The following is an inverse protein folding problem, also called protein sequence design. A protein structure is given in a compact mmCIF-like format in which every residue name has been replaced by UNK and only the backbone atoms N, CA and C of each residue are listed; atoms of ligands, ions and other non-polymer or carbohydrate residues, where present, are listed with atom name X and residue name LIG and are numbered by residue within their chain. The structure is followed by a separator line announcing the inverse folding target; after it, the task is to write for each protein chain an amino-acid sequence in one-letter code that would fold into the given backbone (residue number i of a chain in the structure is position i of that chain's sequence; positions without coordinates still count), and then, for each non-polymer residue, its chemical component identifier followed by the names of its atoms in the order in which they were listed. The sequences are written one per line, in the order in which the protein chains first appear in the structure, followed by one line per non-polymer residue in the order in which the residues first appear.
data_IF_073039127171
#
_entry.id   IF_073039127171
#
_cell.length_a   1.000
_cell.length_b   1.000
_cell.length_c   1.000
_cell.angle_alpha   90.00
_cell.angle_beta   90.00
_cell.angle_gamma   90.00
#
_symmetry.space_group_name_H-M   'P 1'
#
loop_
_entity.id
_entity.type
_entity.pdbx_description
1 polymer ?
#
# COMPACT_ATOMS: atom_id res chain seq x y z
N UNK A 1 -15.62 -14.60 -21.08
CA UNK A 1 -14.05 -15.10 -20.58
C UNK A 1 -13.82 -14.20 -19.22
N UNK A 2 -14.31 -12.93 -19.33
CA UNK A 2 -13.67 -11.71 -17.99
C UNK A 2 -14.52 -12.69 -16.42
N UNK A 3 -16.00 -12.28 -16.84
CA UNK A 3 -16.69 -12.75 -15.60
C UNK A 3 -16.20 -14.29 -14.99
N UNK A 4 -15.96 -14.91 -15.85
CA UNK A 4 -15.03 -16.75 -15.62
C UNK A 4 -13.58 -16.13 -14.61
N UNK A 5 -13.29 -15.12 -15.13
CA UNK A 5 -11.59 -14.82 -15.06
C UNK A 5 -12.02 -13.70 -13.24
N UNK A 6 -13.02 -12.88 -13.21
CA UNK A 6 -13.35 -12.62 -11.77
C UNK A 6 -14.25 -13.63 -10.56
N UNK A 7 -14.58 -14.94 -11.62
CA UNK A 7 -15.15 -15.67 -10.47
C UNK A 7 -13.80 -16.24 -9.74
N UNK A 8 -12.46 -16.77 -10.83
CA UNK A 8 -11.56 -17.66 -10.48
C UNK A 8 -10.42 -16.42 -9.18
N UNK A 9 -10.37 -15.28 -9.77
CA UNK A 9 -9.95 -14.25 -8.61
C UNK A 9 -10.59 -14.29 -7.33
N UNK A 10 -12.09 -14.13 -6.93
CA UNK A 10 -12.79 -14.34 -6.16
C UNK A 10 -12.50 -15.75 -5.15
N UNK A 11 -12.69 -16.62 -5.97
CA UNK A 11 -12.78 -17.56 -5.65
C UNK A 11 -11.00 -18.09 -4.90
N UNK A 12 -10.15 -17.58 -5.35
CA UNK A 12 -8.95 -17.89 -4.68
C UNK A 12 -8.21 -16.91 -3.97
N UNK A 13 -9.07 -15.61 -4.06
CA UNK A 13 -8.83 -14.49 -2.63
C UNK A 13 -9.79 -15.24 -1.52
N UNK A 14 -10.59 -15.68 -1.94
CA UNK A 14 -10.99 -16.53 -0.23
C UNK A 14 -10.30 -17.74 -0.27
N UNK A 15 -10.34 -18.44 -0.83
CA UNK A 15 -9.32 -19.84 -0.53
C UNK A 15 -8.16 -19.38 0.18
N UNK A 16 -7.32 -18.45 -0.30
CA UNK A 16 -6.29 -17.57 0.55
C UNK A 16 -6.23 -17.06 1.79
N UNK A 17 -7.30 -16.37 2.22
CA UNK A 17 -7.68 -16.21 3.37
C UNK A 17 -8.35 -16.81 4.65
N UNK A 18 -8.91 -17.75 3.83
CA UNK A 18 -9.20 -18.83 4.47
C UNK A 18 -8.26 -19.77 5.34
N UNK A 19 -6.96 -20.20 4.31
CA UNK A 19 -6.03 -20.51 4.71
C UNK A 19 -4.98 -19.75 5.75
N UNK A 20 -5.10 -18.64 5.83
CA UNK A 20 -4.04 -17.66 6.23
C UNK A 20 -4.72 -17.83 7.68
N UNK A 21 -5.98 -17.77 8.31
CA UNK A 21 -6.83 -17.70 9.39
C UNK A 21 -6.71 -19.19 9.99
N UNK A 22 -6.94 -20.36 9.04
CA UNK A 22 -6.52 -21.04 9.38
C UNK A 22 -4.99 -21.72 10.38
N UNK A 23 -4.42 -20.47 9.25
CA UNK A 23 -2.82 -21.26 9.70
C UNK A 23 -2.74 -20.24 11.03
N UNK A 24 -3.26 -19.29 11.05
CA UNK A 24 -2.33 -17.78 12.23
C UNK A 24 -3.44 -18.96 13.45
N UNK A 25 -4.52 -18.98 12.99
CA UNK A 25 -5.13 -20.33 14.77
C UNK A 25 -4.90 -21.03 15.11
N UNK A 26 -3.88 -22.10 14.41
CA UNK A 26 -3.02 -23.38 14.71
C UNK A 26 -1.55 -22.67 15.24
N UNK A 27 -1.38 -21.33 14.60
CA UNK A 27 -0.07 -20.94 15.23
C UNK A 27 -0.15 -20.73 15.99
N UNK A 28 -0.74 -19.78 16.74
CA UNK A 28 -1.14 -18.99 17.96
C UNK A 28 -1.24 -19.76 19.27
N UNK A 29 -1.63 -20.74 19.15
CA UNK A 29 -1.51 -21.86 20.61
C UNK A 29 -0.13 -22.81 20.47
N UNK A 30 1.05 -22.37 19.16
CA UNK A 30 2.55 -23.04 19.27
C UNK A 30 2.75 -21.78 20.11
N UNK A 31 4.42 -22.34 20.81
CA UNK A 31 5.33 -21.55 21.42
C UNK A 31 5.63 -19.95 20.88
N UNK A 32 5.15 -19.21 21.41
CA UNK A 32 5.55 -18.19 20.89
C UNK A 32 6.82 -17.62 20.64
N UNK A 33 7.33 -17.30 18.97
CA UNK A 33 8.71 -16.86 18.55
C UNK A 33 8.60 -15.47 18.53
N UNK A 34 10.20 -14.55 18.34
CA UNK A 34 10.22 -13.13 18.19
C UNK A 34 9.41 -12.32 19.21
N UNK A 35 8.23 -12.19 19.66
CA UNK A 35 7.52 -11.19 20.68
C UNK A 35 7.08 -12.20 21.58
N UNK A 36 6.58 -11.25 22.52
CA UNK A 36 6.19 -11.94 24.41
C UNK A 36 4.55 -12.68 23.85
N UNK A 37 4.86 -13.91 24.78
CA UNK A 37 3.43 -14.66 24.76
C UNK A 37 1.79 -13.77 24.76
N UNK A 38 1.79 -12.45 25.21
CA UNK A 38 0.30 -12.11 25.08
C UNK A 38 0.62 -11.15 24.19
N UNK A 39 1.85 -10.36 23.98
CA UNK A 39 1.96 -9.58 22.00
C UNK A 39 1.53 -10.57 20.85
N UNK A 40 2.26 -11.49 20.65
CA UNK A 40 2.04 -12.95 19.94
C UNK A 40 0.54 -12.93 20.05
N UNK A 41 -0.22 -13.80 21.00
CA UNK A 41 -1.08 -13.56 20.85
C UNK A 41 -2.41 -12.32 19.98
N UNK A 42 -2.19 -11.40 21.14
CA UNK A 42 -2.64 -9.96 20.42
C UNK A 42 -2.41 -9.57 18.64
N UNK A 43 -1.63 -10.11 18.49
CA UNK A 43 -0.87 -10.30 16.63
C UNK A 43 -1.03 -10.91 15.77
N UNK A 44 -1.70 -12.39 16.30
CA UNK A 44 -2.35 -13.33 16.10
C UNK A 44 -3.98 -13.05 15.72
N UNK A 45 -4.61 -12.43 17.10
CA UNK A 45 -5.80 -12.06 16.92
C UNK A 45 -6.57 -10.75 16.36
N UNK A 46 -5.45 -9.80 15.99
CA UNK A 46 -5.27 -9.21 14.99
C UNK A 46 -5.70 -9.53 13.14
N UNK A 47 -5.00 -9.85 12.88
CA UNK A 47 -4.73 -11.02 11.96
C UNK A 47 -5.68 -11.72 11.84
N UNK A 48 -6.07 -12.89 12.69
CA UNK A 48 -7.17 -13.28 12.31
C UNK A 48 -8.43 -12.39 12.23
N UNK A 49 -9.02 -11.17 12.88
CA UNK A 49 -10.01 -10.69 12.49
C UNK A 49 -9.44 -9.60 11.36
N UNK A 50 -8.50 -9.15 10.68
CA UNK A 50 -8.25 -8.91 9.82
C UNK A 50 -8.65 -9.14 8.61
N UNK A 51 -8.03 -10.96 8.36
CA UNK A 51 -8.63 -11.67 7.74
C UNK A 51 -10.23 -12.07 6.95
N UNK A 52 -10.66 -12.40 8.46
CA UNK A 52 -12.23 -12.57 8.59
C UNK A 52 -13.23 -11.44 8.03
N UNK A 53 -12.43 -10.10 8.65
CA UNK A 53 -13.17 -8.79 7.59
C UNK A 53 -12.64 -8.92 6.26
N UNK A 54 -11.55 -9.18 5.72
CA UNK A 54 -11.13 -9.36 3.71
C UNK A 54 -12.08 -10.27 3.45
N UNK A 55 -12.48 -11.79 3.96
CA UNK A 55 -12.94 -12.36 3.65
C UNK A 55 -14.78 -11.79 3.18
N UNK A 56 -15.22 -11.40 4.52
CA UNK A 56 -16.40 -10.69 4.27
C UNK A 56 -16.49 -9.55 2.81
N UNK A 57 -15.76 -8.86 3.08
CA UNK A 57 -15.17 -7.76 2.07
C UNK A 57 -15.42 -8.32 0.55
N UNK A 58 -14.52 -9.32 0.47
CA UNK A 58 -14.24 -10.05 -1.01
C UNK A 58 -15.58 -10.34 -1.18
N UNK A 59 -16.33 -10.53 -0.12
CA UNK A 59 -17.69 -11.34 -0.91
C UNK A 59 -18.70 -10.37 -1.28
N UNK A 60 -18.88 -9.68 -0.52
CA UNK A 60 -19.28 -8.29 -0.75
C UNK A 60 -18.91 -7.14 -2.13
N UNK A 61 -17.66 -7.21 -2.46
CA UNK A 61 -17.06 -6.90 -3.70
C UNK A 61 -17.29 -7.67 -4.74
N UNK A 62 -17.54 -9.14 -4.69
CA UNK A 62 -18.21 -9.59 -5.80
C UNK A 62 -19.72 -9.46 -5.89
N UNK A 63 -20.13 -9.29 -5.07
CA UNK A 63 -21.68 -8.60 -5.32
C UNK A 63 -21.70 -7.43 -6.06
N UNK A 64 -20.66 -6.13 -5.70
CA UNK A 64 -20.82 -4.77 -6.65
C UNK A 64 -20.39 -5.28 -7.94
N UNK A 65 -19.88 -6.00 -7.60
CA UNK A 65 -18.88 -6.58 -9.37
C UNK A 65 -20.19 -7.36 -10.10
N UNK A 66 -20.93 -7.98 -9.55
CA UNK A 66 -22.05 -8.69 -10.10
C UNK A 66 -23.22 -7.64 -10.21
N UNK A 67 -23.74 -6.38 -9.65
CA UNK A 67 -24.41 -5.65 -9.63
C UNK A 67 -23.69 -4.87 -10.69
N UNK A 68 -22.86 -4.34 -11.13
CA UNK A 68 -21.97 -3.60 -12.01
C UNK A 68 -22.38 -4.26 -13.67
N UNK A 69 -22.23 -5.59 -13.63
CA UNK A 69 -22.26 -5.84 -15.20
C UNK A 69 -23.48 -6.17 -15.69
N UNK A 70 -24.31 -6.78 -14.76
CA UNK A 70 -25.66 -7.28 -15.04
C UNK A 70 -26.25 -5.89 -15.14
N UNK A 71 -26.74 -5.22 -14.13
CA UNK A 71 -27.62 -4.00 -14.43
C UNK A 71 -26.87 -2.22 -14.25
N UNK A 72 -25.80 -2.68 -13.40
CA UNK A 72 -25.14 -1.21 -13.17
C UNK A 72 -24.90 -0.12 -13.90
N UNK A 73 -24.30 -1.00 -15.20
CA UNK A 73 -23.26 0.31 -16.31
C UNK A 73 -24.17 0.79 -17.17
N UNK A 74 -25.24 -0.61 -17.59
CA UNK A 74 -26.47 0.30 -18.49
C UNK A 74 -27.34 1.41 -18.14
N UNK A 75 -27.69 0.94 -16.62
CA UNK A 75 -28.38 2.34 -15.54
C UNK A 75 -27.66 3.59 -15.80
N UNK A 76 -26.69 2.90 -15.56
CA UNK A 76 -25.47 4.45 -15.42
C UNK A 76 -25.30 4.90 -16.50
N UNK A 77 -25.15 4.21 -18.10
CA UNK A 77 -25.70 5.03 -19.46
C UNK A 77 -26.56 5.54 -19.50
N UNK A 78 -27.73 5.04 -19.24
CA UNK A 78 -28.68 5.59 -19.35
C UNK A 78 -29.07 6.82 -18.54
N UNK A 79 -28.75 6.87 -17.73
CA UNK A 79 -28.61 8.67 -16.79
C UNK A 79 -27.37 9.50 -17.16
N UNK A 80 -26.69 8.93 -17.69
CA UNK A 80 -25.67 9.95 -18.27
C UNK A 80 -25.68 10.05 -19.94
N UNK A 81 -26.71 11.02 -20.62
CA UNK A 81 -27.27 11.49 -21.50
C UNK A 81 -26.03 12.45 -22.27
N UNK A 82 -25.23 12.48 -22.35
CA UNK A 82 -24.28 13.98 -22.31
C UNK A 82 -23.75 13.27 -23.90
N UNK A 83 -24.14 14.82 -24.85
CA UNK A 83 -23.07 14.80 -26.12
C UNK A 83 -21.94 14.70 -26.67
N UNK A 84 -21.35 15.71 -25.38
CA UNK A 84 -19.49 15.83 -24.79
C UNK A 84 -19.18 14.54 -24.59
N UNK A 85 -18.29 13.45 -25.34
CA UNK A 85 -17.57 12.56 -25.31
C UNK A 85 -16.78 12.98 -23.72
N UNK A 86 -15.88 13.82 -24.10
CA UNK A 86 -15.44 13.76 -22.50
C UNK A 86 -16.01 14.30 -20.95
N UNK A 87 -16.94 15.40 -21.54
CA UNK A 87 -17.81 15.34 -19.99
C UNK A 87 -18.66 14.20 -20.19
N UNK A 88 -19.14 13.24 -21.08
CA UNK A 88 -19.37 11.76 -20.93
C UNK A 88 -19.36 11.13 -19.67
N UNK A 89 -17.43 10.79 -20.35
CA UNK A 89 -16.75 10.10 -19.57
C UNK A 89 -16.52 10.65 -18.16
N UNK A 90 -16.52 11.96 -17.97
CA UNK A 90 -16.24 12.84 -16.87
C UNK A 90 -17.25 12.60 -15.59
N UNK A 91 -18.45 12.12 -16.43
CA UNK A 91 -19.36 12.35 -15.39
C UNK A 91 -19.68 10.77 -15.31
N UNK A 92 -19.78 10.07 -16.05
CA UNK A 92 -19.87 8.51 -16.42
C UNK A 92 -18.76 8.12 -14.84
N UNK A 93 -17.67 7.76 -15.18
CA UNK A 93 -16.18 7.41 -14.49
C UNK A 93 -16.31 7.85 -12.93
N UNK A 94 -16.55 9.55 -13.14
CA UNK A 94 -17.13 9.98 -11.31
C UNK A 94 -17.92 9.18 -10.92
N UNK A 95 -19.47 9.00 -11.03
CA UNK A 95 -20.81 8.72 -10.48
C UNK A 95 -20.01 7.27 -10.58
N UNK A 96 -19.58 6.51 -11.38
CA UNK A 96 -19.16 5.13 -11.02
C UNK A 96 -17.99 5.17 -9.76
N UNK A 97 -17.00 5.93 -9.57
CA UNK A 97 -16.34 5.81 -8.88
C UNK A 97 -16.75 6.08 -7.55
N UNK A 98 -17.82 7.01 -7.38
CA UNK A 98 -18.62 7.78 -5.83
C UNK A 98 -19.46 6.48 -5.68
N UNK A 99 -20.66 5.80 -6.55
CA UNK A 99 -21.45 4.70 -6.03
C UNK A 99 -20.56 3.76 -5.73
N UNK A 100 -19.21 3.15 -6.03
CA UNK A 100 -18.48 2.00 -5.39
C UNK A 100 -17.63 2.34 -3.90
N UNK A 101 -17.09 3.77 -3.91
CA UNK A 101 -17.02 4.53 -2.89
C UNK A 101 -17.98 4.12 -1.53
N UNK A 102 -19.54 4.62 -1.61
CA UNK A 102 -20.58 5.08 -0.94
C UNK A 102 -20.64 3.36 -0.89
N UNK A 103 -20.71 2.20 -1.66
CA UNK A 103 -20.88 0.87 -1.54
C UNK A 103 -19.68 0.04 -0.23
N UNK A 104 -18.59 0.55 -0.66
CA UNK A 104 -17.56 -0.13 0.30
C UNK A 104 -17.25 0.77 1.58
N UNK A 105 -17.64 1.85 1.81
CA UNK A 105 -17.94 3.07 3.08
C UNK A 105 -17.64 2.28 4.12
N UNK A 106 -19.16 1.07 4.53
CA UNK A 106 -19.25 0.47 5.84
C UNK A 106 -17.93 -0.31 6.03
N UNK A 107 -17.46 -0.65 5.99
CA UNK A 107 -16.19 -1.31 5.70
C UNK A 107 -15.04 -0.94 6.23
N UNK A 108 -14.86 0.17 5.25
CA UNK A 108 -13.93 1.58 5.77
C UNK A 108 -13.97 1.44 7.14
N UNK A 109 -15.17 2.63 7.65
CA UNK A 109 -15.84 3.06 8.79
C UNK A 109 -15.20 1.83 9.88
N UNK A 110 -16.04 0.34 9.65
CA UNK A 110 -15.94 -1.06 10.41
C UNK A 110 -14.41 -1.06 10.68
N UNK A 111 -13.31 -1.12 9.45
CA UNK A 111 -11.84 -0.65 9.68
C UNK A 111 -11.30 0.27 10.85
N UNK A 112 -11.41 1.36 10.09
CA UNK A 112 -11.18 2.44 10.86
C UNK A 112 -11.63 2.58 12.73
N UNK A 113 -12.69 2.91 12.65
CA UNK A 113 -13.49 3.10 14.17
C UNK A 113 -13.68 1.84 14.70
N UNK A 114 -13.75 0.56 14.30
CA UNK A 114 -13.93 -0.55 15.21
C UNK A 114 -12.80 -1.55 15.34
N UNK A 115 -12.23 -1.77 14.56
CA UNK A 115 -11.16 -2.92 13.88
C UNK A 115 -10.07 -2.32 14.65
N UNK A 116 -9.24 -1.27 13.82
CA UNK A 116 -8.03 -0.64 14.21
C UNK A 116 -8.03 0.07 15.33
N UNK A 117 -9.41 0.52 15.65
CA UNK A 117 -9.45 1.08 16.97
C UNK A 117 -9.30 0.31 18.15
N UNK A 118 -9.59 -0.89 18.03
CA UNK A 118 -9.91 -1.80 19.28
C UNK A 118 -8.55 -2.21 19.47
N UNK A 119 -7.80 -2.15 18.19
CA UNK A 119 -6.18 -2.67 18.62
C UNK A 119 -5.25 -1.67 19.05
N UNK A 120 -5.77 -0.42 19.18
CA UNK A 120 -4.78 0.69 19.31
C UNK A 120 -4.46 1.39 17.99
N UNK A 121 -4.58 1.14 16.93
CA UNK A 121 -3.91 1.41 15.79
C UNK A 121 -4.50 3.81 16.09
N UNK A 122 -6.05 2.94 15.51
CA UNK A 122 -6.84 4.17 15.14
C UNK A 122 -6.96 5.40 16.53
N UNK A 123 -6.91 7.13 15.88
CA UNK A 123 -6.90 7.96 17.07
C UNK A 123 -7.91 8.95 16.14
N UNK A 124 -8.53 7.92 15.17
CA UNK A 124 -9.15 8.89 13.99
C UNK A 124 -10.46 9.09 14.84
N UNK A 125 -10.84 10.69 15.24
CA UNK A 125 -12.36 11.09 15.34
C UNK A 125 -12.97 11.04 13.89
N UNK A 126 -14.62 11.34 14.01
CA UNK A 126 -15.21 10.88 12.83
C UNK A 126 -15.28 12.59 12.10
N UNK A 127 -15.19 13.46 13.23
CA UNK A 127 -15.01 14.87 13.00
C UNK A 127 -13.69 15.06 11.78
N UNK A 128 -12.29 14.51 11.93
CA UNK A 128 -11.07 14.50 11.47
C UNK A 128 -11.53 13.51 9.96
N UNK A 129 -12.39 12.27 10.01
CA UNK A 129 -12.18 11.44 8.99
C UNK A 129 -13.49 12.06 8.03
N UNK A 130 -14.26 13.00 8.68
CA UNK A 130 -15.14 13.52 7.53
C UNK A 130 -14.57 14.53 6.92
N UNK A 131 -13.85 15.26 7.57
CA UNK A 131 -12.92 16.34 7.12
C UNK A 131 -11.59 15.87 5.63
N UNK A 132 -11.19 15.31 6.28
CA UNK A 132 -9.94 14.18 5.77
C UNK A 132 -10.61 13.72 4.08
N UNK A 133 -12.19 13.45 4.33
CA UNK A 133 -12.72 12.70 3.20
C UNK A 133 -13.15 13.63 1.91
N UNK A 134 -13.97 15.16 2.58
CA UNK A 134 -14.21 15.92 2.00
C UNK A 134 -12.73 16.80 1.14
N UNK A 135 -11.75 16.64 1.90
CA UNK A 135 -10.65 17.21 1.53
C UNK A 135 -9.84 16.37 -0.36
N UNK A 136 -10.15 15.19 0.32
CA UNK A 136 -9.53 13.64 -0.93
C UNK A 136 -10.71 13.90 -1.87
N UNK A 137 -11.88 14.16 -1.37
CA UNK A 137 -12.92 13.56 -2.39
C UNK A 137 -12.62 14.95 -3.37
N UNK A 138 -12.41 16.34 -3.01
CA UNK A 138 -12.45 17.70 -3.74
C UNK A 138 -11.01 17.32 -4.44
N UNK A 139 -9.82 17.21 -3.80
CA UNK A 139 -8.58 16.78 -4.69
C UNK A 139 -9.04 15.52 -5.84
N UNK A 140 -9.55 14.37 -5.59
CA UNK A 140 -9.89 13.64 -6.24
C UNK A 140 -10.89 14.04 -7.42
N UNK A 141 -12.04 14.54 -7.09
CA UNK A 141 -13.16 15.23 -8.20
C UNK A 141 -12.28 16.27 -9.62
N UNK A 142 -11.39 17.24 -8.66
CA UNK A 142 -10.50 18.40 -9.32
C UNK A 142 -9.67 17.59 -10.44
N UNK A 143 -9.08 16.95 -10.09
CA UNK A 143 -7.52 16.25 -10.55
C UNK A 143 -7.73 15.50 -11.28
N UNK A 144 -8.80 13.85 -10.56
CA UNK A 144 -9.31 12.98 -11.60
C UNK A 144 -9.87 13.55 -12.42
N UNK A 145 -10.80 14.87 -12.27
CA UNK A 145 -11.37 14.99 -13.85
C UNK A 145 -10.77 15.29 -14.80
N UNK A 146 -9.65 15.70 -14.55
CA UNK A 146 -8.49 16.53 -15.80
C UNK A 146 -7.71 15.03 -16.30
N UNK A 147 -7.42 14.32 -15.57
CA UNK A 147 -7.27 13.40 -15.84
C UNK A 147 -8.13 12.67 -16.94
N UNK A 148 -9.08 12.56 -16.40
CA UNK A 148 -10.21 11.60 -17.01
C UNK A 148 -10.71 12.13 -18.32
N UNK A 149 -10.70 13.73 -18.46
CA UNK A 149 -10.77 14.75 -19.69
C UNK A 149 -9.66 14.33 -20.54
N UNK A 150 -8.47 14.26 -20.38
CA UNK A 150 -7.14 13.97 -20.88
C UNK A 150 -7.24 12.47 -21.83
N UNK A 151 -7.38 11.41 -20.51
CA UNK A 151 -7.36 9.70 -21.38
C UNK A 151 -8.52 9.92 -22.09
N UNK A 152 -9.49 10.55 -21.95
CA UNK A 152 -10.91 10.15 -22.74
C UNK A 152 -10.51 11.01 -24.24
N UNK A 153 -9.96 12.88 -24.22
CA UNK A 153 -9.18 12.48 -25.55
C UNK A 153 -8.76 12.10 -26.47
N UNK A 154 -7.44 11.24 -25.78
CA UNK A 154 -6.66 10.53 -26.34
C UNK A 154 -7.10 9.13 -26.78
N UNK A 155 -8.27 8.47 -26.09
CA UNK A 155 -8.98 7.97 -26.65
C UNK A 155 -10.05 7.44 -28.18
N UNK A 156 -10.43 9.09 -28.11
CA UNK A 156 -11.39 9.27 -28.89
C UNK A 156 -10.46 10.33 -30.39
N UNK A 157 -8.82 10.49 -29.89
CA UNK A 157 -8.55 10.64 -30.85
C UNK A 157 -7.78 10.07 -31.66
N UNK A 158 -6.78 9.20 -31.40
CA UNK A 158 -5.64 8.59 -31.68
C UNK A 158 -6.16 6.81 -31.86
N UNK A 159 -6.04 6.33 -33.05
CA UNK A 159 -6.51 5.10 -33.22
C UNK A 159 -5.38 3.99 -32.43
N UNK A 160 -4.15 4.58 -32.15
CA UNK A 160 -3.03 3.54 -30.96
C UNK A 160 -3.18 4.31 -29.94
N UNK A 161 -4.76 4.74 -29.44
CA UNK A 161 -4.51 5.46 -27.97
C UNK A 161 -3.92 5.05 -26.66
N UNK A 162 -4.26 3.30 -26.45
CA UNK A 162 -3.35 2.90 -25.72
C UNK A 162 -1.80 2.87 -25.59
N UNK A 163 -1.41 3.44 -26.63
CA UNK A 163 0.66 3.65 -26.37
C UNK A 163 0.66 5.28 -26.04
N UNK A 164 -0.69 5.86 -26.18
CA UNK A 164 -0.24 7.58 -26.02
C UNK A 164 -1.26 7.87 -24.04
N UNK A 165 -1.94 6.74 -24.11
CA UNK A 165 -2.75 6.53 -23.07
C UNK A 165 -1.97 6.18 -21.69
N UNK A 166 -1.07 5.16 -22.31
CA UNK A 166 0.51 4.84 -21.12
C UNK A 166 1.09 5.86 -20.99
N UNK A 167 1.90 6.78 -21.84
CA UNK A 167 2.63 7.46 -21.62
C UNK A 167 1.88 8.92 -21.09
N UNK A 168 0.81 9.14 -21.29
CA UNK A 168 -0.17 10.26 -20.34
C UNK A 168 -0.29 9.60 -18.95
N UNK A 169 -1.05 8.20 -18.39
CA UNK A 169 -0.81 8.21 -17.26
C UNK A 169 0.34 7.81 -16.66
N UNK A 170 1.30 7.29 -17.17
CA UNK A 170 2.70 7.44 -16.76
C UNK A 170 3.60 8.42 -16.48
N UNK A 171 3.16 9.11 -17.20
CA UNK A 171 3.68 10.62 -16.68
C UNK A 171 3.09 11.28 -15.68
N UNK A 172 1.95 11.25 -15.48
CA UNK A 172 0.75 11.78 -14.46
C UNK A 172 1.23 11.28 -12.56
N UNK A 173 1.38 9.87 -12.85
CA UNK A 173 2.03 8.38 -11.63
C UNK A 173 3.38 9.38 -11.24
N UNK A 174 4.24 9.68 -12.45
CA UNK A 174 5.36 9.97 -11.84
C UNK A 174 5.48 11.54 -11.57
N UNK A 175 4.21 12.53 -12.38
CA UNK A 175 4.30 13.08 -11.31
C UNK A 175 3.56 13.32 -10.43
N UNK A 176 2.71 13.06 -9.64
CA UNK A 176 2.01 12.80 -8.42
C UNK A 176 2.89 12.23 -7.39
N UNK A 177 3.98 11.19 -7.70
CA UNK A 177 4.92 10.76 -6.88
C UNK A 177 5.96 11.93 -6.58
N UNK A 178 6.05 12.46 -7.50
CA UNK A 178 6.75 14.01 -7.22
C UNK A 178 6.03 14.73 -6.27
N UNK A 179 5.34 15.00 -6.38
CA UNK A 179 4.51 16.18 -5.60
C UNK A 179 4.00 15.75 -4.10
N UNK A 180 3.36 14.50 -4.17
CA UNK A 180 3.04 13.98 -3.18
C UNK A 180 3.37 14.28 -1.81
N UNK A 181 4.92 14.49 -0.98
CA UNK A 181 5.33 14.94 0.10
C UNK A 181 4.55 16.41 -0.01
N UNK A 182 4.85 16.94 -1.25
CA UNK A 182 4.23 19.02 -0.52
C UNK A 182 3.13 18.80 -0.66
N UNK A 183 1.80 17.93 -1.63
CA UNK A 183 0.54 17.62 -0.96
C UNK A 183 -0.09 17.32 -0.48
N UNK A 184 0.46 16.43 0.76
CA UNK A 184 0.36 15.75 2.07
C UNK A 184 0.50 16.56 3.40
N UNK A 185 1.26 17.38 3.19
CA UNK A 185 2.13 18.33 3.99
C UNK A 185 1.21 19.83 3.89
N UNK A 186 0.45 19.79 3.35
CA UNK A 186 -0.29 21.03 2.78
C UNK A 186 -1.96 20.88 3.29
N UNK A 187 -2.14 19.35 3.34
CA UNK A 187 -3.06 18.84 2.86
C UNK A 187 -3.81 18.39 4.19
N UNK A 188 -2.63 17.34 4.39
CA UNK A 188 -3.74 16.42 5.57
C UNK A 188 -2.34 16.79 7.27
N UNK A 189 -1.34 16.09 7.00
CA UNK A 189 -0.18 16.39 7.84
C UNK A 189 0.32 17.34 8.50
N UNK A 190 1.02 17.70 9.33
CA UNK A 190 1.37 18.52 9.49
C UNK A 190 3.26 17.87 9.55
N UNK A 191 4.12 18.72 8.91
CA UNK A 191 5.43 18.38 8.98
C UNK A 191 6.00 19.56 9.54
N UNK A 192 6.92 18.75 10.74
CA UNK A 192 8.25 20.04 10.93
C UNK A 192 9.27 19.40 11.19
N UNK A 193 10.54 20.35 11.03
CA UNK A 193 11.58 20.14 11.12
C UNK A 193 11.77 19.39 12.44
N UNK A 194 12.82 18.48 12.55
CA UNK A 194 12.79 17.53 13.51
C UNK A 194 13.32 18.45 14.46
N UNK A 195 12.73 18.09 15.90
CA UNK A 195 12.75 18.79 16.52
C UNK A 195 14.48 18.13 17.90
N UNK A 196 14.76 17.04 17.85
CA UNK A 196 15.61 16.45 18.34
C UNK A 196 17.17 16.81 17.26
N UNK A 197 17.65 17.92 17.57
CA UNK A 197 19.13 18.46 16.79
C UNK A 197 20.32 17.32 16.74
N UNK A 198 20.99 16.66 17.88
CA UNK A 198 21.48 15.78 17.43
C UNK A 198 20.99 14.22 17.26
N UNK A 199 19.83 13.75 16.93
CA UNK A 199 19.33 12.79 15.76
C UNK A 199 19.28 13.89 14.48
N UNK A 200 18.80 14.82 14.35
CA UNK A 200 19.27 15.31 13.06
C UNK A 200 20.66 15.46 12.75
N UNK A 201 21.53 15.78 12.96
CA UNK A 201 22.86 16.03 12.55
C UNK A 201 23.36 13.85 12.15
N UNK A 202 22.56 13.19 13.34
CA UNK A 202 23.24 12.12 12.86
C UNK A 202 22.87 11.36 12.10
N UNK A 203 21.43 11.80 11.22
CA UNK A 203 21.04 11.27 10.40
C UNK A 203 21.32 11.76 8.28
N UNK A 204 21.85 13.48 9.48
CA UNK A 204 22.55 13.92 8.05
C UNK A 204 23.73 13.52 7.44
N UNK A 205 24.51 13.19 8.70
CA UNK A 205 26.26 12.59 8.53
C UNK A 205 25.24 10.88 7.42
N UNK A 206 24.48 10.13 8.36
CA UNK A 206 24.10 9.20 7.47
C UNK A 206 23.63 9.44 6.26
N UNK A 207 23.11 10.30 5.58
CA UNK A 207 22.86 10.53 4.24
C UNK A 207 24.03 11.43 3.84
N UNK A 208 25.05 12.10 3.99
CA UNK A 208 25.99 12.13 3.67
C UNK A 208 27.06 11.33 2.91
N UNK A 209 27.32 10.27 3.84
CA UNK A 209 27.75 8.74 3.61
C UNK A 209 27.44 7.70 2.37
N UNK A 210 26.14 8.07 2.49
CA UNK A 210 25.13 7.53 1.22
C UNK A 210 25.51 7.96 -0.03
N UNK A 211 25.63 9.75 0.23
CA UNK A 211 25.53 10.88 -1.07
C UNK A 211 24.04 10.80 -1.30
N UNK A 212 23.24 10.77 -0.04
CA UNK A 212 22.00 10.58 -0.36
C UNK A 212 21.72 12.40 0.05
N UNK A 213 21.48 13.43 -1.32
CA UNK A 213 20.63 14.49 -1.22
C UNK A 213 19.21 14.68 -0.86
N UNK A 214 19.35 15.52 0.65
CA UNK A 214 17.50 15.71 1.10
C UNK A 214 17.35 17.11 1.44
N UNK A 215 16.38 17.23 0.93
CA UNK A 215 15.64 18.60 1.33
C UNK A 215 15.52 18.93 2.86
N UNK A 216 15.35 18.11 3.35
CA UNK A 216 15.63 18.20 5.03
C UNK A 216 15.20 16.79 5.68
N UNK A 217 15.45 16.55 6.99
CA UNK A 217 14.67 15.73 7.75
C UNK A 217 13.18 16.16 8.54
N UNK A 218 12.22 15.80 8.70
CA UNK A 218 10.97 15.71 9.12
C UNK A 218 10.15 14.67 9.86
N UNK A 219 9.25 15.47 10.98
CA UNK A 219 8.45 15.13 11.66
C UNK A 219 7.25 15.14 11.15
N UNK A 220 6.26 14.20 10.95
CA UNK A 220 4.70 14.14 10.84
C UNK A 220 3.72 13.67 11.81
N UNK A 221 3.29 14.59 12.05
CA UNK A 221 1.95 14.07 13.95
C UNK A 221 0.96 13.14 12.86
N UNK A 222 1.14 11.89 12.76
CA UNK A 222 1.01 10.43 12.15
C UNK A 222 0.07 10.14 13.42
N UNK A 223 0.06 10.02 14.87
CA UNK A 223 -0.49 9.66 15.68
C UNK A 223 -1.92 10.27 16.12
N UNK A 224 -1.87 11.22 15.23
CA UNK A 224 -3.25 11.94 15.45
C UNK A 224 -4.25 11.15 14.47
N UNK A 225 -3.92 9.97 13.96
CA UNK A 225 -4.79 9.26 13.09
C UNK A 225 -4.75 8.15 13.19
N UNK A 226 -3.30 7.68 12.89
CA UNK A 226 -2.43 6.13 13.23
C UNK A 226 -1.28 6.05 14.17
N UNK A 227 -1.13 4.90 14.92
CA UNK A 227 -0.42 4.87 15.74
C UNK A 227 0.65 4.10 15.03
N UNK A 228 0.60 3.18 14.33
CA UNK A 228 1.68 2.98 13.28
C UNK A 228 3.09 3.01 13.38
N UNK A 229 4.00 2.49 13.67
CA UNK A 229 5.05 3.24 13.33
C UNK A 229 5.97 2.91 12.04
N UNK A 230 6.26 3.77 11.37
CA UNK A 230 6.73 4.33 10.06
C UNK A 230 7.87 5.36 9.52
N UNK A 231 8.38 5.06 8.87
CA UNK A 231 9.18 5.89 7.93
C UNK A 231 9.50 5.90 6.80
N UNK A 232 9.80 7.24 5.87
CA UNK A 232 9.94 6.93 4.54
C UNK A 232 10.99 8.16 4.12
N UNK A 233 11.21 7.35 2.41
CA UNK A 233 11.78 8.60 2.03
C UNK A 233 10.61 9.67 0.90
N UNK A 234 10.72 10.12 0.88
CA UNK A 234 9.65 10.78 -0.38
C UNK A 234 10.31 12.06 -1.00
N UNK A 235 9.69 12.01 -2.61
CA UNK A 235 10.12 13.29 -3.36
C UNK A 235 10.82 12.19 -4.51
N UNK A 236 10.94 13.39 -5.71
CA UNK A 236 12.26 12.80 -6.52
C UNK A 236 13.09 14.07 -6.68
N UNK A 237 14.08 13.46 -7.26
CA UNK A 237 14.81 14.77 -7.67
C UNK A 237 15.90 16.12 -6.52
N UNK A 238 15.11 17.00 -6.72
CA UNK A 238 15.51 18.20 -5.60
C UNK A 238 14.64 18.15 -5.10
N UNK A 239 13.35 17.00 -4.29
CA UNK A 239 11.64 17.11 -3.62
C UNK A 239 12.57 16.36 -2.49
N UNK A 240 13.43 15.52 -2.51
CA UNK A 240 13.65 14.40 -1.99
C UNK A 240 14.17 14.27 -0.85
N UNK A 241 12.98 14.34 0.50
CA UNK A 241 13.06 14.21 1.98
C UNK A 241 12.70 13.13 2.89
N UNK A 242 13.30 12.91 4.26
CA UNK A 242 13.31 12.02 5.06
C UNK A 242 11.86 12.03 6.25
N UNK A 243 11.04 11.37 5.89
CA UNK A 243 9.84 11.68 6.48
C UNK A 243 9.99 10.78 7.72
N UNK A 244 9.66 11.19 8.94
CA UNK A 244 9.59 10.21 10.14
C UNK A 244 8.39 10.40 10.67
N UNK A 245 7.69 9.35 11.13
CA UNK A 245 6.07 9.52 11.46
C UNK A 245 6.83 9.52 13.14
N UNK A 246 6.24 10.26 14.02
CA UNK A 246 5.84 10.91 15.28
C UNK A 246 6.09 9.68 16.43
N UNK A 247 5.46 9.21 15.96
CA UNK A 247 5.08 7.76 16.93
C UNK A 247 6.18 6.66 16.98
N UNK A 248 6.88 6.56 15.58
CA UNK A 248 8.83 6.06 15.43
C UNK A 248 9.55 6.95 16.14
N UNK A 249 9.75 8.44 16.10
CA UNK A 249 10.55 8.61 16.71
C UNK A 249 10.43 8.72 18.29
N UNK A 250 9.28 8.53 18.76
CA UNK A 250 9.11 8.10 20.29
C UNK A 250 9.67 6.91 21.13
N UNK A 251 9.26 5.88 19.99
CA UNK A 251 9.57 4.32 20.64
C UNK A 251 10.80 3.77 20.37
N UNK A 252 12.16 4.26 19.05
CA UNK A 252 12.87 3.65 18.74
C UNK A 252 14.03 4.65 19.51
N UNK A 253 14.87 4.13 19.80
CA UNK A 253 16.33 4.75 20.08
C UNK A 253 16.98 5.46 18.84
N UNK A 254 17.84 6.78 18.95
CA UNK A 254 18.64 7.05 18.15
C UNK A 254 19.59 5.85 17.31
N UNK A 255 19.78 5.12 17.74
CA UNK A 255 20.71 3.88 17.30
C UNK A 255 19.61 3.03 15.82
N UNK A 256 18.66 2.30 16.97
CA UNK A 256 17.45 2.02 15.93
C UNK A 256 17.22 2.50 14.70
N UNK A 257 16.68 3.87 15.11
CA UNK A 257 16.08 4.72 14.14
C UNK A 257 17.05 4.67 12.89
N UNK A 258 18.08 5.00 13.09
CA UNK A 258 19.35 5.30 11.76
C UNK A 258 19.84 4.02 11.31
N UNK A 259 19.48 2.52 12.16
CA UNK A 259 18.96 1.46 11.32
C UNK A 259 17.97 1.50 10.11
N UNK A 260 16.98 1.57 10.79
CA UNK A 260 15.99 1.96 10.01
C UNK A 260 16.38 2.69 8.64
N UNK A 261 16.82 4.17 9.00
CA UNK A 261 17.16 4.55 7.99
C UNK A 261 18.27 4.42 7.12
N UNK A 262 19.04 3.55 7.56
CA UNK A 262 20.04 3.00 6.89
C UNK A 262 19.61 1.78 5.83
N UNK A 263 18.50 0.80 6.92
CA UNK A 263 17.92 -0.20 5.08
C UNK A 263 16.71 0.58 4.45
N UNK A 264 16.56 2.12 4.41
CA UNK A 264 15.91 2.68 3.56
C UNK A 264 16.41 3.02 2.72
N UNK A 265 17.74 3.97 2.87
CA UNK A 265 19.03 4.21 1.93
C UNK A 265 19.42 3.26 1.49
N UNK A 266 19.23 1.49 2.14
CA UNK A 266 19.87 0.58 1.00
C UNK A 266 18.92 0.60 -0.22
N UNK A 267 18.02 0.44 -0.40
CA UNK A 267 16.81 0.60 -1.30
C UNK A 267 17.26 1.51 -2.28
N UNK A 268 17.46 2.95 -1.74
CA UNK A 268 18.25 4.31 -2.71
C UNK A 268 19.71 3.89 -3.17
N UNK A 269 20.38 3.13 -2.10
CA UNK A 269 22.02 2.67 -2.54
C UNK A 269 21.75 1.77 -3.96
N UNK A 270 20.71 0.69 -4.22
CA UNK A 270 20.42 -0.52 -4.81
C UNK A 270 19.91 -0.21 -5.67
N UNK A 271 19.54 1.12 -6.41
CA UNK A 271 18.60 1.72 -7.41
C UNK A 271 16.92 1.47 -7.62
N UNK A 272 16.84 0.24 -6.05
CA UNK A 272 15.34 -0.32 -6.29
C UNK A 272 14.06 0.99 -6.44
N UNK A 273 14.36 1.80 -6.47
CA UNK A 273 13.45 3.00 -6.76
C UNK A 273 13.13 3.20 -8.50
N UNK A 274 14.17 3.47 -9.12
CA UNK A 274 14.11 3.20 -10.88
C UNK A 274 13.79 1.92 -11.15
N UNK A 275 14.14 1.07 -9.93
CA UNK A 275 13.52 -0.62 -10.76
C UNK A 275 12.11 -0.68 -10.80
N UNK A 276 11.92 -0.50 -9.72
CA UNK A 276 10.40 -0.65 -9.34
C UNK A 276 9.59 0.66 -10.28
N UNK A 277 10.04 1.57 -10.97
CA UNK A 277 9.46 2.89 -11.99
C UNK A 277 9.52 2.08 -13.12
N UNK A 278 10.23 1.16 -13.48
CA UNK A 278 10.50 0.68 -14.73
C UNK A 278 9.94 -0.79 -14.80
N UNK A 279 9.42 -1.32 -13.76
CA UNK A 279 8.77 -2.48 -13.36
C UNK A 279 6.98 -1.93 -13.40
N UNK A 280 6.74 -0.82 -12.90
CA UNK A 280 5.36 -0.38 -13.00
C UNK A 280 4.94 -0.03 -14.43
N UNK A 281 5.87 0.50 -14.93
CA UNK A 281 6.20 0.87 -16.15
C UNK A 281 5.50 0.21 -17.05
N UNK A 282 6.32 -1.22 -17.63
CA UNK A 282 6.29 -2.57 -18.08
C UNK A 282 4.86 -2.94 -17.61
N UNK A 283 4.46 -3.35 -16.34
CA UNK A 283 3.05 -3.38 -15.99
C UNK A 283 1.59 -2.87 -16.56
N UNK A 284 1.88 -1.62 -16.62
CA UNK A 284 1.10 -0.69 -16.54
C UNK A 284 0.99 -0.58 -18.72
N UNK A 285 2.56 -0.62 -19.38
CA UNK A 285 2.37 -0.67 -20.68
C UNK A 285 1.26 -2.07 -20.99
N UNK A 286 1.35 -2.95 -20.67
CA UNK A 286 0.84 -4.98 -20.75
C UNK A 286 -0.30 -4.29 -20.30
N UNK A 287 -1.20 -3.48 -19.37
CA UNK A 287 -2.69 -3.24 -19.12
C UNK A 287 -3.10 -2.43 -20.18
N UNK A 288 -2.45 -1.31 -20.75
CA UNK A 288 -2.76 -0.43 -21.65
C UNK A 288 -2.78 -1.61 -23.18
N UNK A 289 -2.28 -2.05 -23.12
CA UNK A 289 -1.96 -2.65 -24.56
C UNK A 289 -3.23 -4.14 -24.50
N UNK A 290 -3.60 -4.75 -23.44
CA UNK A 290 -4.51 -5.51 -23.32
C UNK A 290 -5.89 -4.56 -23.13
N UNK A 291 -6.04 -3.64 -22.60
CA UNK A 291 -7.47 -2.82 -22.46
C UNK A 291 -7.36 -2.09 -23.98
N UNK A 292 -6.46 -1.94 -24.54
CA UNK A 292 -6.39 -0.99 -25.74
C UNK A 292 -6.74 -1.75 -26.86
N UNK A 293 -6.76 -2.94 -27.16
CA UNK A 293 -7.24 -4.38 -28.12
C UNK A 293 -8.19 -4.89 -27.78
N UNK A 294 -9.25 -4.61 -26.62
CA UNK A 294 -10.36 -5.63 -25.84
C UNK A 294 -11.69 -5.11 -27.49
N UNK A 295 -12.08 -6.22 -27.74
CA UNK A 295 -12.86 -7.02 -28.94
C UNK A 295 -14.56 -5.70 -28.32
N UNK A 296 -14.89 -5.42 -29.49
CA UNK A 296 -16.47 -4.57 -29.43
C UNK A 296 -17.32 -5.30 -28.84
N UNK A 297 -17.36 -6.66 -28.76
CA UNK A 297 -18.46 -7.37 -28.67
C UNK A 297 -18.18 -7.77 -26.66
N UNK A 298 -17.27 -7.64 -26.11
CA UNK A 298 -16.69 -7.16 -24.90
C UNK A 298 -18.06 -6.10 -24.36
N UNK A 299 -18.16 -5.19 -24.89
CA UNK A 299 -18.73 -3.55 -24.04
C UNK A 299 -20.43 -4.12 -24.74
N UNK A 300 -20.64 -4.39 -25.82
CA UNK A 300 -22.05 -5.20 -26.57
C UNK A 300 -22.35 -6.26 -25.51
N UNK A 301 -21.71 -7.24 -25.04
CA UNK A 301 -21.95 -7.70 -23.66
C UNK A 301 -22.16 -7.02 -22.45
N UNK A 302 -21.93 -5.85 -22.14
CA UNK A 302 -22.36 -5.14 -21.05
C UNK A 302 -22.94 -3.67 -21.07
N UNK A 303 -24.01 -3.88 -21.87
CA UNK A 303 -24.71 -3.21 -22.78
C UNK A 303 -24.12 -1.48 -22.72
N UNK A 304 -23.26 -1.39 -23.30
CA UNK A 304 -22.26 -0.29 -23.94
C UNK A 304 -21.74 -0.10 -24.94
N UNK A 305 -22.02 0.95 -25.34
CA UNK A 305 -20.64 1.32 -26.87
C UNK A 305 -19.10 1.05 -26.53
N UNK A 306 -18.36 0.89 -27.31
CA UNK A 306 -17.33 0.71 -26.86
C UNK A 306 -16.72 2.51 -27.16
N UNK A 307 -16.71 3.34 -26.22
CA UNK A 307 -16.30 5.05 -26.06
C UNK A 307 -15.58 4.85 -24.62
N UNK A 308 -14.86 5.61 -25.04
CA UNK A 308 -14.01 6.65 -23.64
C UNK A 308 -14.37 6.28 -22.31
N UNK A 309 -15.78 6.60 -22.53
CA UNK A 309 -16.43 6.42 -20.95
C UNK A 309 -16.69 4.74 -20.23
N UNK A 310 -16.80 4.16 -21.34
CA UNK A 310 -16.49 2.25 -21.11
C UNK A 310 -15.29 1.93 -21.20
N UNK A 311 -14.49 2.50 -21.85
CA UNK A 311 -13.26 1.56 -21.74
C UNK A 311 -12.38 1.69 -20.17
N UNK A 312 -12.53 3.08 -19.89
CA UNK A 312 -11.46 3.71 -18.51
C UNK A 312 -12.70 2.78 -17.42
N UNK A 313 -13.92 2.49 -17.30
CA UNK A 313 -14.74 1.80 -16.37
C UNK A 313 -14.59 0.21 -16.50
N UNK A 314 -14.05 -0.67 -17.62
CA UNK A 314 -13.90 -1.72 -17.61
C UNK A 314 -12.12 -1.68 -17.46
N UNK A 315 -11.73 -1.00 -17.38
CA UNK A 315 -9.93 -0.96 -17.19
C UNK A 315 -10.19 -0.95 -15.70
N UNK A 316 -10.82 -0.17 -15.19
CA UNK A 316 -11.62 -0.03 -13.54
C UNK A 316 -11.72 -1.26 -12.77
N UNK A 317 -12.79 -1.84 -14.09
CA UNK A 317 -13.54 -3.24 -13.09
C UNK A 317 -12.31 -4.05 -12.82
N UNK A 318 -11.67 -4.99 -14.20
CA UNK A 318 -10.78 -5.55 -14.73
C UNK A 318 -9.67 -5.45 -14.38
N UNK A 319 -8.81 -4.42 -14.23
CA UNK A 319 -7.57 -3.88 -13.91
C UNK A 319 -6.94 -4.74 -12.75
N UNK A 320 -7.61 -4.88 -11.41
CA UNK A 320 -8.05 -5.80 -10.15
C UNK A 320 -7.43 -7.14 -10.21
N UNK A 321 -7.78 -7.62 -11.32
CA UNK A 321 -7.53 -9.11 -11.61
C UNK A 321 -6.28 -9.12 -12.27
N UNK A 322 -6.22 -8.54 -13.21
CA UNK A 322 -4.69 -8.44 -14.10
C UNK A 322 -3.22 -8.32 -12.97
N UNK A 323 -3.78 -7.56 -12.28
CA UNK A 323 -2.52 -6.66 -10.68
C UNK A 323 -2.74 -8.19 -9.74
N UNK A 324 -3.69 -8.90 -9.06
CA UNK A 324 -3.14 -9.94 -8.51
C UNK A 324 -2.62 -11.03 -9.23
N UNK A 325 -3.02 -11.47 -10.30
CA UNK A 325 -1.95 -12.47 -10.38
C UNK A 325 -0.03 -12.12 -11.23
N UNK A 326 0.14 -10.92 -11.31
CA UNK A 326 1.42 -10.19 -11.32
C UNK A 326 1.88 -9.97 -10.10
N UNK A 327 1.14 -9.65 -9.38
CA UNK A 327 1.78 -9.40 -7.89
C UNK A 327 2.65 -10.07 -7.12
N UNK A 328 2.70 -11.69 -7.46
CA UNK A 328 3.14 -12.72 -7.28
C UNK A 328 4.80 -12.21 -7.86
N UNK A 329 4.85 -11.74 -8.78
CA UNK A 329 6.15 -11.78 -9.69
C UNK A 329 7.18 -10.35 -9.19
N UNK A 330 6.11 -9.37 -8.74
CA UNK A 330 6.76 -7.89 -8.35
C UNK A 330 6.92 -8.56 -6.66
N UNK A 331 6.40 -8.87 -5.84
CA UNK A 331 6.96 -9.22 -4.86
C UNK A 331 7.81 -10.10 -4.53
N UNK A 332 8.12 -10.91 -5.52
CA UNK A 332 9.56 -12.16 -5.35
C UNK A 332 10.38 -11.05 -5.12
N UNK A 333 10.46 -10.17 -6.59
CA UNK A 333 11.63 -8.68 -6.87
C UNK A 333 11.59 -8.40 -5.67
N UNK A 334 10.85 -7.28 -4.86
CA UNK A 334 10.52 -7.15 -3.72
C UNK A 334 11.43 -7.57 -2.92
N UNK A 335 10.66 -8.73 -2.54
CA UNK A 335 11.60 -9.53 -1.11
C UNK A 335 12.82 -9.91 -1.46
N UNK A 336 13.67 -9.76 -2.74
CA UNK A 336 14.70 -10.20 -2.99
C UNK A 336 15.66 -8.80 -2.40
N UNK A 337 15.11 -7.48 -2.69
CA UNK A 337 15.50 -6.18 -2.50
C UNK A 337 15.99 -5.89 -1.37
N UNK A 338 14.61 -6.21 -0.15
CA UNK A 338 14.55 -5.93 1.29
C UNK A 338 15.65 -7.06 1.80
N UNK A 339 16.36 -8.09 2.05
CA UNK A 339 17.63 -8.38 1.88
C UNK A 339 18.69 -7.96 1.92
N UNK A 340 18.94 -7.20 0.49
CA UNK A 340 20.72 -6.19 0.52
C UNK A 340 20.20 -5.35 0.99
N UNK A 341 18.95 -4.45 0.76
CA UNK A 341 18.59 -3.04 2.09
C UNK A 341 18.93 -3.50 3.57
N UNK A 342 18.38 -4.97 4.18
CA UNK A 342 18.79 -5.29 5.49
C UNK A 342 20.23 -5.21 5.77
N UNK A 343 20.99 -6.29 4.92
CA UNK A 343 22.45 -6.28 4.94
C UNK A 343 23.23 -4.71 5.01
N UNK A 344 23.12 -4.13 3.81
CA UNK A 344 23.09 -2.42 3.75
C UNK A 344 22.65 -1.76 5.04
N UNK A 345 21.87 -1.75 5.39
CA UNK A 345 21.46 -1.10 6.75
C UNK A 345 22.10 -1.46 7.92
N UNK A 346 22.39 -2.67 8.18
CA UNK A 346 22.99 -3.46 9.22
C UNK A 346 24.39 -3.20 9.30
N UNK A 347 25.31 -2.91 8.00
CA UNK A 347 26.67 -2.57 7.65
C UNK A 347 26.67 -0.81 7.87
N UNK A 348 25.78 -0.08 7.91
CA UNK A 348 26.16 1.17 8.10
C UNK A 348 25.94 1.64 9.83
N UNK A 349 25.04 0.94 10.04
CA UNK A 349 24.71 1.12 11.93
C UNK A 349 25.37 -0.31 12.88
N UNK A 350 24.34 -1.17 12.89
CA UNK A 350 24.76 -2.67 13.32
C UNK A 350 23.32 -3.38 12.50
N UNK A 351 23.78 -4.72 13.32
CA UNK A 351 22.94 -6.06 13.22
C UNK A 351 21.92 -5.83 14.26
N UNK A 352 22.56 -5.17 15.56
CA UNK A 352 21.92 -5.60 16.51
C UNK A 352 20.63 -4.75 17.24
N UNK A 353 20.95 -3.27 16.21
CA UNK A 353 20.03 -2.10 16.34
C UNK A 353 19.04 -2.14 15.29
N UNK A 354 19.35 -2.95 14.01
CA UNK A 354 18.26 -3.37 12.98
C UNK A 354 17.48 -4.27 13.65
N UNK A 355 17.79 -5.48 14.09
CA UNK A 355 16.62 -6.27 14.79
C UNK A 355 16.24 -5.81 15.73
N UNK A 356 16.45 -4.90 16.85
CA UNK A 356 15.93 -4.67 17.66
C UNK A 356 14.87 -3.53 17.14
N UNK A 357 14.89 -2.69 16.26
CA UNK A 357 14.06 -1.73 15.28
C UNK A 357 12.85 -3.15 14.73
N UNK A 358 13.39 -4.04 14.12
CA UNK A 358 12.32 -4.45 13.83
C UNK A 358 11.71 -5.13 14.72
N UNK A 359 11.66 -5.75 15.39
CA UNK A 359 11.24 -6.10 16.80
C UNK A 359 10.09 -5.21 17.65
N UNK A 360 10.82 -4.30 17.68
CA UNK A 360 9.71 -2.73 18.13
C UNK A 360 8.89 -2.70 16.97
N UNK A 361 9.37 -2.67 15.77
CA UNK A 361 8.34 -2.57 14.30
C UNK A 361 7.22 -3.16 14.94
N UNK A 362 7.53 -4.52 14.79
CA UNK A 362 6.77 -5.78 15.04
C UNK A 362 5.78 -5.69 16.07
N UNK A 363 5.76 -5.23 17.19
CA UNK A 363 5.38 -5.36 18.50
C UNK A 363 4.33 -4.16 18.19
N UNK A 364 4.78 -3.14 18.25
CA UNK A 364 4.06 -2.04 17.79
C UNK A 364 2.43 -2.30 16.44
N UNK A 365 3.38 -2.30 15.76
CA UNK A 365 2.25 -2.59 14.44
C UNK A 365 1.52 -3.72 14.56
N UNK A 366 1.92 -4.36 15.47
CA UNK A 366 1.08 -6.01 15.93
C UNK A 366 0.94 -6.92 14.76
N UNK A 367 2.20 -7.05 14.09
CA UNK A 367 2.93 -7.71 13.00
C UNK A 367 2.99 -9.32 13.43
N UNK A 368 2.04 -10.32 13.51
CA UNK A 368 1.98 -11.70 13.60
C UNK A 368 3.37 -12.41 12.74
N UNK A 369 4.25 -13.16 13.78
CA UNK A 369 5.21 -13.51 12.42
C UNK A 369 5.63 -14.53 12.01
N UNK A 370 4.19 -14.82 11.69
CA UNK A 370 4.09 -16.01 10.96
C UNK A 370 3.10 -16.15 10.00
N UNK A 371 3.22 -16.53 8.76
CA UNK A 371 1.65 -16.91 7.88
C UNK A 371 2.23 -17.74 6.99
N UNK A 372 0.76 -18.56 6.31
CA UNK A 372 0.92 -19.38 5.25
C UNK A 372 1.63 -19.09 4.08
N UNK A 373 2.68 -20.13 3.54
CA UNK A 373 3.63 -20.04 2.54
C UNK A 373 2.90 -19.35 1.32
N UNK A 374 1.72 -19.53 1.15
CA UNK A 374 0.85 -19.40 -0.19
C UNK A 374 0.58 -17.79 -0.05
N UNK A 375 -0.07 -17.62 0.96
CA UNK A 375 -0.24 -16.12 1.37
C UNK A 375 1.16 -15.32 1.41
N UNK A 376 2.03 -15.80 1.81
CA UNK A 376 2.96 -14.74 1.63
C UNK A 376 3.33 -14.92 0.46
N UNK A 377 3.25 -16.11 -0.78
CA UNK A 377 3.57 -15.55 -2.16
C UNK A 377 2.56 -14.44 -2.88
N UNK A 378 1.36 -14.55 -2.58
CA UNK A 378 0.94 -13.84 -3.00
C UNK A 378 0.61 -12.08 -2.51
N UNK A 379 0.86 -11.79 -1.54
CA UNK A 379 0.64 -10.43 -0.40
C UNK A 379 1.74 -10.34 0.00
N UNK A 380 2.94 -11.12 -0.08
CA UNK A 380 4.15 -10.05 1.24
C UNK A 380 4.49 -9.49 0.31
N UNK A 381 5.04 -8.24 0.32
CA UNK A 381 5.90 -7.34 -0.41
C UNK A 381 7.16 -7.52 0.33
N UNK A 382 7.46 -7.71 1.44
CA UNK A 382 8.69 -8.06 2.76
C UNK A 382 8.49 -9.39 3.03
N UNK A 383 10.21 -10.05 2.74
CA UNK A 383 9.51 -10.82 3.53
C UNK A 383 9.32 -11.18 5.17
N UNK A 384 8.77 -12.64 5.71
CA UNK A 384 8.78 -12.69 7.16
C UNK A 384 9.83 -12.35 7.85
N UNK A 385 9.50 -11.58 9.12
CA UNK A 385 10.63 -11.20 10.47
C UNK A 385 11.16 -11.96 10.25
N UNK A 386 10.79 -13.52 10.72
CA UNK A 386 11.86 -14.87 10.57
C UNK A 386 12.58 -15.05 9.79
N UNK A 387 12.24 -15.15 8.72
CA UNK A 387 13.60 -15.29 7.60
C UNK A 387 14.49 -13.83 7.53
N UNK A 388 14.33 -12.43 8.03
CA UNK A 388 15.08 -11.27 7.44
C UNK A 388 16.02 -11.22 8.74
N UNK A 389 15.58 -12.05 10.15
CA UNK A 389 16.37 -12.50 11.54
C UNK A 389 17.34 -13.29 10.94
N UNK A 390 17.17 -14.89 10.71
CA UNK A 390 18.01 -15.54 9.69
C UNK A 390 18.81 -15.08 9.02
N UNK A 391 19.07 -14.18 8.15
CA UNK A 391 19.68 -13.75 6.93
C UNK A 391 20.58 -12.59 7.36
N UNK A 392 19.92 -12.16 8.71
CA UNK A 392 20.97 -11.34 9.66
C UNK A 392 21.49 -11.92 11.09
N UNK A 393 21.62 -13.48 11.02
CA UNK A 393 22.52 -14.60 11.52
C UNK A 393 21.72 -14.96 12.89
N UNK A 394 20.65 -14.42 13.30
CA UNK A 394 20.00 -14.53 14.31
C UNK A 394 18.97 -15.63 14.52
N UNK A 395 19.19 -16.69 15.02
CA UNK A 395 18.54 -17.75 15.28
C UNK A 395 16.94 -18.02 16.09
N UNK A 396 15.68 -17.56 15.09
CA UNK A 396 14.96 -17.45 15.75
C UNK A 396 14.04 -18.52 16.91
N UNK A 397 14.77 -19.59 16.78
CA UNK A 397 14.19 -20.65 17.40
C UNK A 397 15.22 -20.90 19.08
N UNK A 398 16.29 -20.19 18.80
CA UNK A 398 17.48 -20.66 20.21
C UNK A 398 16.53 -19.27 20.85
N UNK A 399 16.59 -19.75 22.02
CA UNK A 399 15.96 -19.32 23.07
C UNK A 399 16.95 -18.32 23.53
N UNK A 400 18.15 -18.24 23.81
CA UNK A 400 19.37 -17.64 24.45
C UNK A 400 19.58 -16.30 23.54
N UNK A 401 19.36 -16.48 22.30
CA UNK A 401 19.38 -15.11 21.59
C UNK A 401 18.23 -14.17 21.72
N UNK A 402 17.16 -14.94 21.62
CA UNK A 402 15.83 -14.06 21.45
C UNK A 402 15.66 -13.64 23.21
N UNK A 403 16.49 -14.11 24.08
CA UNK A 403 15.88 -14.23 25.42
C UNK A 403 17.03 -13.02 26.05
N UNK A 404 18.06 -12.76 25.45
CA UNK A 404 19.04 -11.70 25.70
C UNK A 404 18.38 -10.23 25.12
N UNK A 405 17.46 -9.98 23.80
CA UNK A 405 16.86 -9.57 23.31
C UNK A 405 16.08 -8.92 23.67
N UNK A 406 14.87 -9.67 24.81
CA UNK A 406 14.07 -9.47 25.53
C UNK A 406 14.23 -9.44 26.87
N UNK A 407 15.54 -9.47 27.83
CA UNK A 407 15.51 -8.75 28.70
C UNK A 407 16.63 -7.02 28.89
N UNK A 408 17.10 -6.72 27.71
CA UNK A 408 17.12 -5.51 27.53
C UNK A 408 16.28 -4.47 26.93
N UNK A 409 14.93 -5.00 26.36
CA UNK A 409 13.35 -4.80 26.38
C UNK A 409 12.93 -4.26 27.80
N UNK A 410 13.14 -4.88 29.17
CA UNK A 410 12.37 -4.80 30.04
C UNK A 410 13.37 -4.14 31.42
N UNK A 411 14.08 -3.75 30.42
CA UNK A 411 14.95 -2.29 31.54
C UNK A 411 14.62 -1.19 30.82
N UNK A 412 13.92 -0.55 29.57
CA UNK A 412 13.47 0.48 29.23
C UNK A 412 12.13 1.06 29.91
N UNK A 413 11.14 0.31 30.38
CA UNK A 413 10.16 0.34 31.30
C UNK A 413 10.16 0.71 32.52
#
# INVERSE_FOLDING_TARGET
MFVIAYCLYFLFNIYTSFMQVNFVQKAKNLKPIILEELKYKIAADYSIEKEKMAILSTFYDFLIFMMWISVGLSALDSVVTVESFWLKAILFVNLFIIVNWILTLPFELYSTFKLDKKYGFSNMTLSLYIKDTIKSAVLFLVLGSIVIAGISFIIETFPAWWIWGFVFIFAIIILINMLYPVIRDKMFDKFEKLKDKELEVKIEKLLDEVGFKSSGVFSVDASKRDNRLNAYFGGLGSTKRVVLFDTLVEKLSHNELLAVLGHELGHFKNGDIIKNIGIMGLVMFVFFAIFGNLPEELFLGLSLNQEASSIIVVFLIFSPILSFFLMPLISLISRHNEYAADEFGSNLSSKDDLVNALLKLANENKSFPLSHPIYIFFYYSHPPLTERFKELGYDVNNNNSTQALKEEFNHDE
#
